data_IF_273643435678
#
_entry.id   IF_273643435678
#
_cell.length_a   1.000
_cell.length_b   1.000
_cell.length_c   1.000
_cell.angle_alpha   90.00
_cell.angle_beta   90.00
_cell.angle_gamma   90.00
#
_symmetry.space_group_name_H-M   'P 1'
#
loop_
_entity.id
_entity.type
_entity.pdbx_description
1 polymer ?
#
# COMPACT_ATOMS: atom_id res chain seq x y z
N UNK A 1 -13.05 -5.48 -26.25
CA UNK A 1 -12.96 -5.03 -25.95
C UNK A 1 -13.00 -3.74 -24.38
N UNK A 2 -13.13 -3.98 -24.18
CA UNK A 2 -13.37 -2.97 -23.50
C UNK A 2 -13.13 -3.40 -21.41
N UNK A 3 -12.15 -4.13 -21.52
CA UNK A 3 -12.24 -4.79 -20.51
C UNK A 3 -10.99 -3.32 -19.75
N UNK A 4 -9.85 -2.87 -20.54
CA UNK A 4 -9.30 -2.07 -20.30
C UNK A 4 -9.87 -0.88 -19.26
N UNK A 5 -11.02 -0.67 -19.24
CA UNK A 5 -11.57 0.12 -18.31
C UNK A 5 -11.46 -0.37 -17.19
N UNK A 6 -10.61 -1.23 -16.81
CA UNK A 6 -11.00 -1.42 -15.57
C UNK A 6 -10.08 -0.53 -14.41
N UNK A 7 -10.49 0.16 -13.24
CA UNK A 7 -9.48 1.10 -12.95
C UNK A 7 -9.15 0.17 -12.16
N UNK A 8 -9.59 -0.73 -11.62
CA UNK A 8 -9.35 -1.54 -9.72
C UNK A 8 -8.24 -3.02 -10.44
N UNK A 9 -7.85 -3.38 -9.40
CA UNK A 9 -7.13 -4.29 -9.50
C UNK A 9 -7.51 -5.72 -9.00
N UNK A 10 -7.20 -6.68 -9.82
CA UNK A 10 -7.74 -8.00 -10.07
C UNK A 10 -7.99 -8.92 -9.02
N UNK A 11 -6.40 -8.79 -8.69
CA UNK A 11 -5.54 -9.98 -8.03
C UNK A 11 -4.82 -8.96 -6.40
N UNK A 12 -4.98 -9.58 -5.18
CA UNK A 12 -4.11 -8.93 -4.33
C UNK A 12 -2.56 -8.44 -4.52
N UNK A 13 -2.02 -9.07 -5.52
CA UNK A 13 -0.66 -8.86 -6.01
C UNK A 13 -0.40 -7.45 -6.67
N UNK A 14 -1.72 -7.52 -7.45
CA UNK A 14 -1.90 -6.40 -8.63
C UNK A 14 -2.03 -5.16 -7.64
N UNK A 15 -2.35 -5.16 -6.73
CA UNK A 15 -2.79 -4.15 -5.77
C UNK A 15 -1.27 -3.84 -5.25
N UNK A 16 -0.40 -4.65 -4.60
CA UNK A 16 0.58 -4.63 -3.84
C UNK A 16 1.72 -4.06 -5.04
N UNK A 17 1.75 -4.49 -6.66
CA UNK A 17 2.48 -4.27 -7.40
C UNK A 17 2.11 -2.60 -7.94
N UNK A 18 1.01 -2.14 -7.33
CA UNK A 18 0.54 -1.08 -7.38
C UNK A 18 0.84 0.30 -6.70
N UNK A 19 1.23 -0.16 -5.53
CA UNK A 19 1.62 0.86 -4.51
C UNK A 19 3.52 0.95 -4.78
N UNK A 20 4.15 -0.41 -5.72
CA UNK A 20 5.06 0.28 -6.05
C UNK A 20 4.83 1.27 -7.08
N UNK A 21 4.24 1.33 -7.89
CA UNK A 21 4.14 2.12 -8.60
C UNK A 21 4.10 3.35 -8.85
N UNK A 22 2.97 3.70 -7.93
CA UNK A 22 2.19 5.20 -7.59
C UNK A 22 3.75 5.36 -6.49
N UNK A 23 3.64 4.63 -5.52
CA UNK A 23 5.09 5.58 -4.59
C UNK A 23 6.46 6.24 -5.60
N UNK A 24 6.47 5.51 -6.60
CA UNK A 24 7.79 5.42 -7.21
C UNK A 24 7.43 6.55 -8.02
N UNK A 25 6.03 7.09 -9.11
CA UNK A 25 5.77 8.11 -9.41
C UNK A 25 4.89 9.20 -8.77
N UNK A 26 5.13 9.05 -7.21
CA UNK A 26 4.49 10.07 -6.84
C UNK A 26 2.51 10.28 -7.37
N UNK A 27 2.36 9.31 -7.55
CA UNK A 27 0.93 9.77 -7.68
C UNK A 27 -0.12 9.21 -6.50
N UNK A 28 -0.31 10.21 -5.69
CA UNK A 28 -0.88 10.22 -4.62
C UNK A 28 -2.44 9.48 -5.01
N UNK A 29 -3.11 10.18 -6.07
CA UNK A 29 -4.63 10.04 -6.40
C UNK A 29 -4.24 8.56 -6.94
N UNK A 30 -3.94 7.83 -7.32
CA UNK A 30 -3.97 6.39 -7.97
C UNK A 30 -3.97 5.77 -6.60
N UNK A 31 -2.80 5.79 -5.61
CA UNK A 31 -2.18 5.37 -4.59
C UNK A 31 -3.62 5.22 -3.41
N UNK A 32 -4.34 6.26 -3.58
CA UNK A 32 -5.74 6.17 -2.52
C UNK A 32 -6.84 5.46 -3.19
N UNK A 33 -7.15 5.00 -4.45
CA UNK A 33 -7.88 4.77 -4.61
C UNK A 33 -7.77 2.53 -4.80
N UNK A 34 -6.55 2.56 -3.90
CA UNK A 34 -6.38 1.13 -3.36
C UNK A 34 -7.09 0.98 -2.00
N UNK A 35 -7.85 1.80 -1.40
CA UNK A 35 -8.21 1.88 -0.47
C UNK A 35 -9.70 1.83 -0.20
N UNK A 36 -10.10 0.84 0.64
CA UNK A 36 -11.46 0.98 0.82
C UNK A 36 -11.58 2.56 1.97
N UNK A 37 -13.09 2.92 2.12
CA UNK A 37 -13.14 3.82 2.58
C UNK A 37 -12.75 4.14 4.31
N UNK A 38 -13.08 2.57 4.58
CA UNK A 38 -12.45 2.82 6.35
C UNK A 38 -11.49 2.04 6.65
N UNK A 39 -11.11 2.15 5.46
CA UNK A 39 -9.41 1.21 5.50
C UNK A 39 -8.62 1.88 7.06
N UNK A 40 -7.97 1.18 7.71
CA UNK A 40 -6.72 1.92 8.42
C UNK A 40 -5.51 1.48 7.39
N UNK A 41 -4.26 2.17 8.22
CA UNK A 41 -2.60 2.31 7.74
C UNK A 41 -2.06 2.58 8.65
N UNK A 42 -1.04 1.31 9.09
CA UNK A 42 -0.29 1.69 9.86
C UNK A 42 0.96 2.85 9.12
N UNK A 43 0.94 3.49 9.99
CA UNK A 43 1.86 4.36 9.29
C UNK A 43 2.98 4.72 9.69
N UNK A 44 3.06 4.28 11.18
CA UNK A 44 4.66 3.95 12.14
C UNK A 44 4.32 2.67 12.96
N UNK A 45 5.09 2.08 13.09
CA UNK A 45 5.05 1.29 14.33
C UNK A 45 3.96 1.67 15.18
N UNK A 46 2.90 1.15 15.94
CA UNK A 46 2.29 1.82 16.89
C UNK A 46 1.30 3.14 16.67
N UNK A 47 1.26 3.35 15.45
CA UNK A 47 0.49 4.30 14.55
C UNK A 47 -0.85 4.41 13.42
N UNK A 48 -1.78 3.94 14.07
CA UNK A 48 -2.80 4.21 12.78
C UNK A 48 -3.13 5.70 12.48
N UNK A 49 -3.66 5.54 11.37
CA UNK A 49 -4.35 6.45 10.35
C UNK A 49 -5.17 6.03 9.85
N UNK A 50 -6.83 6.24 10.21
CA UNK A 50 -8.02 5.51 10.46
C UNK A 50 -9.28 6.62 9.50
N UNK A 51 -8.72 7.70 8.58
CA UNK A 51 -9.27 8.14 7.86
C UNK A 51 -8.71 8.56 6.67
N UNK A 52 -9.33 8.37 5.08
CA UNK A 52 -8.98 8.45 4.03
C UNK A 52 -7.72 9.79 3.98
N UNK A 53 -8.16 11.05 4.76
CA UNK A 53 -7.27 12.37 5.13
C UNK A 53 -5.70 11.33 5.47
N UNK A 54 -5.83 11.04 6.99
CA UNK A 54 -5.05 10.42 7.78
C UNK A 54 -4.17 9.61 6.68
N UNK A 55 -4.55 8.76 5.97
CA UNK A 55 -3.72 7.79 5.00
C UNK A 55 -3.36 8.76 4.08
N UNK A 56 -3.88 9.69 3.31
CA UNK A 56 -3.21 10.09 2.14
C UNK A 56 -2.13 10.79 2.63
N UNK A 57 -2.26 11.50 3.91
CA UNK A 57 -0.46 12.23 4.50
C UNK A 57 0.21 11.70 4.62
N UNK A 58 -0.06 10.38 5.16
CA UNK A 58 1.07 9.23 5.46
C UNK A 58 1.83 8.84 3.98
N UNK A 59 0.97 8.33 3.42
CA UNK A 59 1.65 8.55 1.50
C UNK A 59 2.29 9.19 1.24
N UNK A 60 2.13 10.49 1.47
CA UNK A 60 2.76 11.95 1.09
C UNK A 60 3.58 11.78 1.59
N UNK A 61 4.02 11.43 3.29
CA UNK A 61 5.45 11.54 3.35
C UNK A 61 6.47 10.64 2.96
N UNK A 62 6.17 9.57 2.59
CA UNK A 62 6.74 8.67 1.21
C UNK A 62 6.88 9.52 0.18
N UNK A 63 5.86 9.48 -0.95
CA UNK A 63 6.09 10.38 -1.96
C UNK A 63 7.41 11.54 -1.66
N UNK A 64 7.17 12.42 -0.22
CA UNK A 64 8.06 13.69 -0.88
C UNK A 64 9.39 13.00 -0.03
N UNK A 65 9.99 12.11 0.15
CA UNK A 65 11.34 11.54 0.30
C UNK A 65 11.74 11.28 -0.81
N UNK A 66 10.57 11.37 -1.84
CA UNK A 66 11.59 11.35 -3.24
C UNK A 66 12.46 10.03 -3.49
N UNK A 67 12.13 9.27 -3.01
CA UNK A 67 12.97 7.59 -3.08
C UNK A 67 12.24 6.59 -3.85
N UNK A 68 12.76 5.42 -3.61
CA UNK A 68 12.21 4.13 -4.22
C UNK A 68 11.95 2.79 -3.24
N UNK A 69 10.87 2.93 -3.20
CA UNK A 69 10.25 1.87 -3.27
C UNK A 69 10.66 0.35 -3.88
N UNK A 70 10.98 -0.40 -3.16
CA UNK A 70 11.01 -2.34 -3.51
C UNK A 70 10.29 -3.26 -2.66
N UNK A 71 9.85 -3.96 -3.25
CA UNK A 71 8.17 -4.66 -2.90
C UNK A 71 8.29 -6.02 -3.43
N UNK A 72 8.55 -6.92 -2.57
CA UNK A 72 8.01 -8.30 -2.98
C UNK A 72 7.22 -9.12 -2.56
N UNK A 73 5.84 -9.22 -3.19
CA UNK A 73 4.82 -10.36 -2.38
C UNK A 73 5.93 -11.48 -2.00
N UNK A 74 5.63 -12.26 -0.53
CA UNK A 74 6.01 -13.53 -0.29
C UNK A 74 4.51 -14.72 -0.03
N UNK A 75 3.69 -14.19 0.38
CA UNK A 75 2.49 -15.10 0.73
C UNK A 75 1.34 -14.32 0.29
N UNK A 76 0.31 -14.82 -0.33
CA UNK A 76 -0.88 -14.72 -0.27
C UNK A 76 -1.77 -15.72 0.49
N UNK A 77 -2.95 -15.08 1.47
CA UNK A 77 -3.92 -16.65 2.04
C UNK A 77 -5.00 -16.11 1.31
N UNK A 78 -5.85 -16.30 0.69
CA UNK A 78 -7.30 -16.14 0.87
C UNK A 78 -8.32 -17.10 1.40
N UNK A 79 -9.33 -16.16 1.79
CA UNK A 79 -10.31 -16.85 2.99
C UNK A 79 -11.64 -16.09 2.28
N UNK A 80 -12.80 -16.92 1.19
CA UNK A 80 -13.64 -16.30 1.16
C UNK A 80 -12.85 -14.68 0.46
N UNK A 81 -13.77 -13.75 0.74
CA UNK A 81 -13.87 -12.20 0.25
C UNK A 81 -12.53 -11.21 0.41
N UNK A 82 -11.71 -12.15 1.24
CA UNK A 82 -10.16 -11.58 1.75
C UNK A 82 -9.09 -12.19 1.72
N UNK A 83 -8.33 -11.54 1.81
CA UNK A 83 -6.60 -11.92 1.90
C UNK A 83 -5.65 -11.14 2.39
N UNK A 84 -4.94 -11.98 3.16
CA UNK A 84 -3.78 -11.80 4.33
C UNK A 84 -2.71 -11.94 2.83
N UNK A 85 -2.05 -10.74 2.78
CA UNK A 85 -0.85 -10.45 2.20
C UNK A 85 0.36 -10.52 2.95
N UNK A 86 1.58 -11.08 2.77
CA UNK A 86 3.48 -10.54 3.53
C UNK A 86 3.42 -10.39 2.55
N UNK A 87 4.58 -9.32 2.74
CA UNK A 87 5.66 -9.20 1.59
C UNK A 87 7.28 -8.51 2.35
N UNK A 88 7.98 -8.64 1.92
CA UNK A 88 9.05 -7.95 2.13
C UNK A 88 9.75 -6.35 0.90
N UNK A 89 9.56 -5.60 1.57
CA UNK A 89 9.56 -3.96 1.07
C UNK A 89 11.37 -3.68 1.84
N UNK A 90 11.46 -2.43 0.87
CA UNK A 90 13.04 -1.56 0.77
C UNK A 90 11.97 0.02 0.73
N UNK A 91 12.82 0.98 1.15
CA UNK A 91 12.61 2.30 0.75
C UNK A 91 13.80 3.12 0.71
N UNK A 92 14.33 3.76 -0.04
CA UNK A 92 15.51 4.22 0.18
C UNK A 92 15.23 5.76 -0.65
N UNK A 93 15.18 6.69 0.55
CA UNK A 93 14.74 8.12 -0.20
C UNK A 93 15.15 9.36 0.93
N UNK A 94 14.91 10.66 0.52
CA UNK A 94 15.53 11.59 1.37
C UNK A 94 14.93 12.38 2.59
N UNK A 95 15.02 12.07 3.90
CA UNK A 95 14.19 13.30 4.70
C UNK A 95 14.39 14.70 4.67
N UNK A 96 12.94 14.94 5.32
CA UNK A 96 12.84 16.39 5.18
C UNK A 96 14.35 17.33 5.77
N UNK A 97 15.06 16.50 6.57
CA UNK A 97 16.40 17.46 7.16
C UNK A 97 17.57 17.55 5.77
N UNK A 98 17.27 16.17 4.75
CA UNK A 98 18.34 16.30 4.30
C UNK A 98 19.11 15.18 3.94
N UNK A 99 18.75 14.07 5.00
CA UNK A 99 19.01 12.91 5.53
C UNK A 99 18.37 11.99 4.59
N UNK A 100 19.78 11.14 4.49
CA UNK A 100 19.39 9.86 3.72
C UNK A 100 18.42 8.75 4.31
N UNK A 101 17.16 8.27 4.26
CA UNK A 101 16.30 7.55 4.99
C UNK A 101 16.22 5.71 4.18
N UNK A 102 16.73 4.76 4.82
CA UNK A 102 17.30 3.52 4.25
C UNK A 102 15.77 2.93 5.23
N UNK A 103 15.02 2.03 5.01
CA UNK A 103 14.13 0.88 5.17
C UNK A 103 13.76 0.08 4.80
N UNK A 104 14.01 -0.78 5.60
CA UNK A 104 13.79 -2.10 5.14
C UNK A 104 12.72 -3.10 6.38
N UNK A 105 11.63 -3.03 5.71
CA UNK A 105 10.39 -4.28 6.97
C UNK A 105 10.05 -5.06 6.14
N UNK A 106 9.24 -5.96 6.35
CA UNK A 106 7.91 -7.21 6.11
C UNK A 106 6.87 -6.54 6.68
N UNK A 107 6.01 -6.71 5.27
CA UNK A 107 4.07 -5.98 5.91
C UNK A 107 3.54 -7.31 6.04
N UNK A 108 2.22 -6.91 6.86
CA UNK A 108 1.22 -7.70 6.56
C UNK A 108 0.08 -7.36 6.66
N UNK A 109 -0.84 -7.43 5.31
CA UNK A 109 -1.60 -6.91 4.46
C UNK A 109 -3.06 -7.07 4.30
N UNK A 110 -4.37 -6.70 4.98
CA UNK A 110 -5.73 -7.57 4.79
C UNK A 110 -6.25 -6.61 3.55
N UNK A 111 -6.69 -7.39 2.50
CA UNK A 111 -7.44 -6.82 1.37
C UNK A 111 -8.66 -7.25 1.19
N UNK A 112 -9.94 -6.67 0.66
CA UNK A 112 -11.35 -7.14 0.67
C UNK A 112 -11.70 -7.13 -0.82
N UNK A 113 -11.96 -8.52 -1.32
CA UNK A 113 -12.44 -8.65 -2.97
C UNK A 113 -14.05 -7.99 -2.98
N UNK A 114 -13.68 -6.82 -3.73
CA UNK A 114 -15.36 -5.75 -3.65
C UNK A 114 -16.27 -6.29 -4.78
N UNK A 115 -17.35 -6.33 -4.95
CA UNK A 115 -18.44 -6.55 -5.83
C UNK A 115 -17.88 -6.61 -7.25
N UNK A 116 -17.24 -5.64 -7.34
CA UNK A 116 -16.73 -5.73 -9.06
C UNK A 116 -15.46 -6.46 -9.36
N UNK A 117 -15.31 -7.48 -8.39
CA UNK A 117 -14.10 -8.22 -8.34
C UNK A 117 -12.85 -7.99 -8.31
N UNK A 118 -12.79 -6.51 -8.04
CA UNK A 118 -10.84 -5.85 -7.39
C UNK A 118 -10.64 -5.88 -6.01
N UNK A 119 -9.68 -5.79 -5.95
CA UNK A 119 -9.39 -5.95 -4.79
C UNK A 119 -8.65 -4.53 -3.90
N UNK A 120 -8.90 -4.49 -2.69
CA UNK A 120 -8.65 -3.19 -2.03
C UNK A 120 -8.32 -2.97 -0.47
N UNK A 121 -6.73 -2.64 -0.12
CA UNK A 121 -6.38 -2.57 1.34
C UNK A 121 -7.90 -2.31 2.16
N UNK A 122 -8.02 -3.30 3.31
CA UNK A 122 -8.74 -2.93 4.45
C UNK A 122 -8.01 -2.33 5.82
N UNK A 123 -6.93 -3.41 5.87
CA UNK A 123 -5.80 -2.94 6.61
C UNK A 123 -4.33 -2.47 5.75
N UNK A 124 -3.83 -1.73 5.64
CA UNK A 124 -2.57 -1.73 5.12
C UNK A 124 -1.15 -1.82 6.40
N UNK A 125 -0.92 -2.58 6.75
CA UNK A 125 0.33 -2.24 7.61
C UNK A 125 1.61 -2.93 7.26
N UNK A 126 2.57 -2.30 6.80
CA UNK A 126 3.76 -1.93 6.27
C UNK A 126 4.64 -2.58 7.15
N UNK A 127 4.69 -2.70 8.56
CA UNK A 127 5.39 -3.02 9.21
C UNK A 127 5.26 -4.37 10.37
N UNK A 128 4.39 -5.18 9.57
CA UNK A 128 3.91 -6.89 10.29
C UNK A 128 3.88 -6.78 11.64
N UNK A 129 4.81 -7.23 12.41
CA UNK A 129 4.39 -7.17 13.51
C UNK A 129 5.40 -6.24 14.77
N UNK A 130 5.80 -5.80 14.16
CA UNK A 130 7.04 -4.03 15.06
C UNK A 130 5.72 -3.12 14.72
#
# INVERSE_FOLDING_TARGET
MLIQHMSGKMTPEEVLNSVIDGINAGDLDSLMTLYEPLACFASQPRQLAKSPDGIRESLRGFIDMKGKLDLKVKRVLKASDLALVTSEWSFSGTGSDGKHVDITSKSADVLRQQRDGTWRFVIDNPWGTD
#
